data_IF_603606125526
#
_entry.id   IF_603606125526
#
_cell.length_a   1.000
_cell.length_b   1.000
_cell.length_c   1.000
_cell.angle_alpha   90.00
_cell.angle_beta   90.00
_cell.angle_gamma   90.00
#
_symmetry.space_group_name_H-M   'P 1'
#
loop_
_entity.id
_entity.type
_entity.pdbx_description
1 polymer ?
#
# COMPACT_ATOMS: atom_id res chain seq x y z
N UNK A 1 -19.26 4.39 18.25
CA UNK A 1 -18.26 4.45 18.02
C UNK A 1 -17.36 3.46 17.80
N UNK A 2 -17.25 2.43 16.99
CA UNK A 2 -16.96 1.17 17.12
C UNK A 2 -15.24 1.59 17.24
N UNK A 3 -14.59 0.81 18.76
CA UNK A 3 -13.41 0.70 18.51
C UNK A 3 -12.85 -0.13 17.85
N UNK A 4 -12.00 -0.09 16.41
CA UNK A 4 -11.54 -0.49 15.67
C UNK A 4 -10.43 -0.86 16.15
N UNK A 5 -9.81 -1.66 16.04
CA UNK A 5 -8.29 -2.05 16.71
C UNK A 5 -7.64 -1.29 15.73
N UNK A 6 -6.64 -0.54 16.33
CA UNK A 6 -5.71 0.18 15.21
C UNK A 6 -4.36 -0.54 15.19
N UNK A 7 -4.32 -0.39 13.80
CA UNK A 7 -3.14 -0.87 13.15
C UNK A 7 -1.66 -0.26 12.71
N UNK A 8 -1.56 1.48 13.04
CA UNK A 8 -0.57 1.93 12.82
C UNK A 8 0.64 2.12 12.87
N UNK A 9 1.02 1.31 14.39
CA UNK A 9 2.18 1.17 14.76
C UNK A 9 2.58 -0.17 13.80
N UNK A 10 2.12 -1.26 14.00
CA UNK A 10 2.50 -1.97 12.99
C UNK A 10 2.81 -1.92 11.76
N UNK A 11 2.08 -1.31 11.28
CA UNK A 11 1.84 -0.85 9.76
C UNK A 11 3.41 0.24 9.67
N UNK A 12 3.38 0.67 10.64
CA UNK A 12 4.92 1.70 10.53
C UNK A 12 5.74 1.26 10.54
N UNK A 13 6.11 0.14 11.52
CA UNK A 13 6.90 -0.64 11.50
C UNK A 13 7.18 -1.43 10.07
N UNK A 14 6.19 -2.43 9.95
CA UNK A 14 6.63 -3.01 8.88
C UNK A 14 6.87 -2.16 7.59
N UNK A 15 6.15 -0.96 7.22
CA UNK A 15 6.80 0.04 6.20
C UNK A 15 8.25 -0.09 6.51
N UNK A 16 8.64 0.21 7.44
CA UNK A 16 10.47 0.95 8.17
C UNK A 16 11.42 -0.55 7.93
N UNK A 17 11.00 -1.34 8.34
CA UNK A 17 11.74 -2.64 8.27
C UNK A 17 11.82 -3.37 6.58
N UNK A 18 10.89 -3.42 5.86
CA UNK A 18 10.55 -3.82 4.42
C UNK A 18 11.48 -2.83 3.85
N UNK A 19 11.07 -1.33 4.00
CA UNK A 19 12.31 -0.57 3.32
C UNK A 19 13.87 -0.61 3.21
N UNK A 20 13.89 -0.87 5.22
CA UNK A 20 15.43 -0.76 5.32
C UNK A 20 15.47 -1.72 4.71
N UNK A 21 15.14 -3.26 4.42
CA UNK A 21 15.47 -4.18 3.85
C UNK A 21 15.94 -4.29 2.52
N UNK A 22 14.75 -3.78 1.77
CA UNK A 22 15.03 -3.70 0.41
C UNK A 22 16.76 -2.92 -0.04
N UNK A 23 16.52 -1.99 0.43
CA UNK A 23 17.51 -0.88 0.35
C UNK A 23 19.10 -1.37 0.32
N UNK A 24 18.94 -1.87 2.12
CA UNK A 24 20.48 -2.38 2.46
C UNK A 24 21.08 -3.17 1.83
N UNK A 25 19.62 -4.81 1.28
CA UNK A 25 20.56 -6.19 1.15
C UNK A 25 19.80 -6.29 -0.81
N UNK A 26 18.74 -5.87 -1.09
CA UNK A 26 18.29 -6.19 -1.79
C UNK A 26 18.35 -5.30 -3.71
N UNK A 27 18.55 -4.26 -2.99
CA UNK A 27 19.26 -3.06 -3.98
C UNK A 27 19.95 -3.08 -4.94
N UNK A 28 20.15 -2.54 -6.14
CA UNK A 28 21.27 -3.14 -6.98
C UNK A 28 21.72 -1.91 -7.31
N UNK A 29 23.20 -1.71 -7.33
CA UNK A 29 23.66 -0.52 -7.75
C UNK A 29 23.83 0.04 -9.30
N UNK A 30 22.95 0.76 -9.80
CA UNK A 30 22.65 1.31 -11.08
C UNK A 30 22.05 0.31 -12.31
N UNK A 31 20.69 0.15 -11.60
CA UNK A 31 19.89 -1.13 -12.03
C UNK A 31 19.39 -1.19 -13.11
N UNK A 32 19.43 -0.17 -14.36
CA UNK A 32 18.92 -0.15 -15.43
C UNK A 32 20.02 -0.10 -16.65
N UNK A 33 21.61 -0.20 -16.07
CA UNK A 33 22.68 0.44 -16.89
C UNK A 33 23.04 -1.59 -17.81
N UNK A 34 23.96 -2.32 -16.71
CA UNK A 34 24.30 -3.74 -17.01
C UNK A 34 23.67 -4.95 -15.96
N UNK A 35 22.99 -4.51 -14.78
CA UNK A 35 22.37 -5.53 -14.00
C UNK A 35 20.85 -5.70 -13.94
N UNK A 36 19.99 -5.03 -14.64
CA UNK A 36 18.77 -5.28 -15.26
C UNK A 36 18.13 -6.44 -14.71
N UNK A 37 18.55 -7.30 -15.67
CA UNK A 37 18.13 -8.78 -15.18
C UNK A 37 18.32 -9.25 -13.73
N UNK A 38 19.50 -8.79 -13.16
CA UNK A 38 20.13 -8.97 -11.34
C UNK A 38 19.39 -8.37 -10.48
N UNK A 39 18.84 -7.22 -11.60
CA UNK A 39 17.73 -6.24 -10.54
C UNK A 39 16.42 -6.46 -10.16
N UNK A 40 15.59 -7.22 -11.51
CA UNK A 40 14.93 -7.62 -11.16
C UNK A 40 14.73 -9.02 -11.00
N UNK A 41 16.20 -9.79 -10.58
CA UNK A 41 15.96 -11.34 -9.62
C UNK A 41 15.74 -10.45 -8.36
N UNK A 42 16.62 -9.76 -8.03
CA UNK A 42 16.60 -9.36 -6.65
C UNK A 42 15.30 -8.56 -5.91
N UNK A 43 14.26 -8.05 -6.97
CA UNK A 43 13.04 -7.70 -6.86
C UNK A 43 11.70 -8.76 -6.50
N UNK A 44 12.15 -9.90 -7.22
CA UNK A 44 11.12 -10.94 -7.28
C UNK A 44 11.63 -11.91 -5.60
N UNK A 45 13.11 -11.92 -5.20
CA UNK A 45 13.19 -12.11 -3.91
C UNK A 45 12.94 -11.80 -2.80
N UNK A 46 12.85 -10.20 -3.26
CA UNK A 46 12.42 -9.27 -2.58
C UNK A 46 10.93 -10.03 -1.81
N UNK A 47 9.95 -9.33 -2.77
CA UNK A 47 8.72 -9.55 -2.94
C UNK A 47 8.34 -10.87 -2.43
N UNK A 48 8.98 -12.23 -2.31
CA UNK A 48 8.72 -13.09 -1.36
C UNK A 48 9.01 -12.97 0.20
N UNK A 49 10.10 -12.11 0.84
CA UNK A 49 10.32 -11.38 1.75
C UNK A 49 9.75 -10.62 2.54
N UNK A 50 9.10 -9.93 1.89
CA UNK A 50 8.06 -9.26 1.95
C UNK A 50 6.72 -9.53 2.62
N UNK A 51 6.62 -10.20 1.79
CA UNK A 51 5.16 -11.01 1.88
C UNK A 51 5.54 -12.05 3.67
N UNK A 52 6.03 -12.56 3.37
CA UNK A 52 6.52 -13.32 4.87
C UNK A 52 6.94 -12.22 6.12
N UNK A 53 7.82 -11.28 5.59
CA UNK A 53 7.75 -9.65 6.67
C UNK A 53 6.05 -9.71 7.17
N UNK A 54 5.21 -8.94 6.21
CA UNK A 54 4.12 -8.59 6.25
C UNK A 54 2.95 -9.43 6.91
N UNK A 55 3.54 -11.18 6.71
CA UNK A 55 2.46 -12.14 7.81
C UNK A 55 3.00 -12.16 8.85
N UNK A 56 4.24 -12.08 9.19
CA UNK A 56 4.89 -12.28 10.34
C UNK A 56 4.95 -11.12 11.61
N UNK A 57 4.70 -9.26 10.82
CA UNK A 57 4.64 -8.39 11.84
C UNK A 57 3.28 -8.31 12.31
N UNK A 58 2.62 -7.82 10.88
CA UNK A 58 1.18 -7.72 10.71
C UNK A 58 0.00 -8.78 11.04
N UNK A 59 0.18 -9.36 10.22
CA UNK A 59 -1.48 -10.06 10.00
C UNK A 59 -1.21 -11.08 11.28
N UNK A 60 -0.43 -12.19 11.21
CA UNK A 60 -0.26 -13.08 12.50
C UNK A 60 -0.75 -12.62 13.63
N UNK A 61 0.01 -11.52 14.36
CA UNK A 61 0.14 -11.36 15.40
C UNK A 61 -1.64 -10.51 15.98
N UNK A 62 -1.94 -10.21 14.87
CA UNK A 62 -3.13 -9.97 15.40
C UNK A 62 -4.61 -10.53 14.66
N UNK A 63 -3.97 -11.56 14.19
CA UNK A 63 -5.18 -13.11 14.10
C UNK A 63 -6.22 -12.23 12.58
N UNK A 64 -5.44 -11.57 11.63
CA UNK A 64 -6.15 -11.18 10.28
C UNK A 64 -5.85 -12.48 9.06
N UNK A 65 -7.23 -12.41 8.58
CA UNK A 65 -6.98 -12.73 7.76
C UNK A 65 -6.36 -12.08 6.66
N UNK A 66 -5.14 -12.21 5.93
CA UNK A 66 -4.07 -11.76 5.31
C UNK A 66 -3.93 -12.38 4.10
N UNK A 67 -4.13 -11.73 2.91
CA UNK A 67 -3.82 -12.16 0.88
C UNK A 67 -2.77 -12.00 1.19
N UNK A 68 -2.19 -12.43 -0.11
CA UNK A 68 -1.09 -12.15 -0.81
C UNK A 68 -0.55 -10.42 -0.54
N UNK A 69 0.78 -10.25 0.09
CA UNK A 69 1.10 -9.10 0.00
C UNK A 69 1.39 -8.43 -1.52
N UNK A 70 0.25 -6.73 -1.66
CA UNK A 70 0.27 -6.51 -2.80
C UNK A 70 -1.18 -7.00 -3.72
N UNK A 71 -1.95 -8.21 -2.88
CA UNK A 71 -3.31 -8.38 -3.08
C UNK A 71 -4.05 -6.79 -1.86
N UNK A 72 -5.59 -7.11 -2.52
CA UNK A 72 -6.48 -5.91 -1.07
C UNK A 72 -6.62 -6.86 0.04
N UNK A 73 -6.65 -6.19 0.99
CA UNK A 73 -6.06 -6.83 2.48
C UNK A 73 -7.66 -6.51 2.86
N UNK A 74 -8.48 -7.43 2.74
CA UNK A 74 -10.36 -6.83 3.25
C UNK A 74 -10.36 -7.14 4.73
N UNK A 75 -9.26 -7.59 5.61
CA UNK A 75 -9.04 -7.05 6.74
C UNK A 75 -8.07 -5.73 7.78
N UNK A 76 -8.15 -4.99 6.76
CA UNK A 76 -7.21 -3.79 7.01
C UNK A 76 -7.87 -2.73 6.15
N UNK A 77 -8.98 -1.80 6.84
CA UNK A 77 -8.95 -0.67 5.99
C UNK A 77 -8.12 0.58 6.41
N UNK A 78 -8.16 1.62 5.26
CA UNK A 78 -7.05 2.62 4.91
C UNK A 78 -8.21 3.69 5.90
N UNK A 79 -7.90 4.65 6.50
CA UNK A 79 -9.11 6.25 6.59
C UNK A 79 -7.62 7.38 6.88
N UNK A 80 -8.57 8.34 6.99
CA UNK A 80 -7.95 9.64 7.39
C UNK A 80 -7.50 9.84 8.48
N UNK A 81 -6.63 10.37 8.66
CA UNK A 81 -6.05 10.79 10.06
C UNK A 81 -6.96 12.43 10.68
N UNK A 82 -7.56 12.67 9.75
CA UNK A 82 -8.04 13.55 10.33
C UNK A 82 -9.76 13.78 9.55
N UNK A 83 -10.37 14.30 10.12
CA UNK A 83 -12.13 14.21 9.50
C UNK A 83 -12.22 15.05 8.25
N UNK A 84 -11.06 15.25 7.62
CA UNK A 84 -11.09 16.19 6.26
C UNK A 84 -11.06 15.58 5.06
N UNK A 85 -11.23 15.57 3.88
CA UNK A 85 -10.61 14.82 2.29
C UNK A 85 -9.67 14.68 2.24
N UNK A 86 -8.74 13.57 1.86
CA UNK A 86 -7.50 12.96 1.71
C UNK A 86 -6.81 13.37 0.00
N UNK A 87 -6.08 13.53 -0.21
CA UNK A 87 -5.68 13.51 -1.55
C UNK A 87 -5.10 12.34 -1.85
N UNK A 88 -5.70 11.96 -2.80
CA UNK A 88 -5.21 10.82 -3.88
C UNK A 88 -5.12 10.81 -4.93
N UNK A 89 -4.16 10.01 -5.75
CA UNK A 89 -3.95 10.12 -7.13
C UNK A 89 -4.55 8.54 -7.45
N UNK A 90 -5.95 8.65 -8.09
CA UNK A 90 -6.55 7.37 -8.65
C UNK A 90 -5.79 6.89 -10.15
N UNK A 91 -6.05 5.61 -10.07
CA UNK A 91 -5.85 5.11 -11.27
C UNK A 91 -7.08 5.26 -12.34
N UNK A 92 -6.46 5.72 -14.09
CA UNK A 92 -6.91 5.86 -14.77
C UNK A 92 -8.31 4.94 -14.96
N UNK A 93 -7.64 3.42 -15.03
CA UNK A 93 -8.30 2.41 -15.11
C UNK A 93 -8.21 1.43 -14.23
N UNK A 94 -9.23 0.54 -13.99
CA UNK A 94 -8.91 -0.90 -13.38
C UNK A 94 -7.52 -1.39 -13.60
N UNK A 95 -6.37 -1.55 -12.80
CA UNK A 95 -5.24 -1.82 -12.86
C UNK A 95 -4.48 -1.39 -13.98
N UNK A 96 -4.86 -0.33 -14.04
CA UNK A 96 -3.77 0.88 -15.04
C UNK A 96 -2.64 1.21 -14.08
N UNK A 97 -1.41 1.72 -15.53
CA UNK A 97 -0.19 2.58 -14.76
C UNK A 97 -0.33 3.85 -14.62
N UNK A 98 -1.62 4.59 -14.94
CA UNK A 98 -1.76 5.66 -15.07
C UNK A 98 -2.42 6.35 -14.20
N UNK A 99 -2.11 7.16 -13.20
CA UNK A 99 -2.86 7.62 -12.02
C UNK A 99 -3.31 9.12 -12.47
N UNK A 100 -4.56 9.42 -13.26
CA UNK A 100 -4.28 10.47 -13.49
C UNK A 100 -5.84 11.02 -13.86
N UNK A 101 -6.50 9.87 -13.00
CA UNK A 101 -8.17 9.95 -12.80
C UNK A 101 -8.47 11.31 -12.45
N UNK A 102 -9.42 11.77 -12.91
CA UNK A 102 -9.65 13.47 -12.56
C UNK A 102 -9.67 13.68 -11.04
N UNK A 103 -10.73 13.10 -10.18
CA UNK A 103 -10.93 13.31 -8.52
C UNK A 103 -9.82 12.80 -8.47
N UNK A 104 -9.35 13.92 -7.13
CA UNK A 104 -8.29 14.62 -6.33
C UNK A 104 -8.59 14.38 -4.92
N UNK A 105 -9.54 14.24 -4.48
CA UNK A 105 -9.69 14.02 -3.17
C UNK A 105 -10.76 12.69 -3.12
N UNK A 106 -10.51 11.95 -1.57
CA UNK A 106 -11.28 11.01 -1.06
C UNK A 106 -11.95 11.79 0.47
N UNK A 107 -12.90 11.25 0.51
CA UNK A 107 -14.58 11.58 1.32
C UNK A 107 -14.12 10.31 2.25
N UNK A 108 -14.78 10.98 3.45
CA UNK A 108 -15.31 9.52 4.23
C UNK A 108 -16.08 8.40 3.94
N UNK A 109 -16.76 8.85 2.81
CA UNK A 109 -17.81 8.25 2.11
C UNK A 109 -17.31 6.79 1.47
N UNK A 110 -15.84 7.09 1.40
CA UNK A 110 -15.49 5.84 0.87
C UNK A 110 -14.65 4.70 1.53
N UNK A 111 -14.84 3.19 1.48
CA UNK A 111 -14.22 1.94 2.24
C UNK A 111 -12.98 2.12 1.14
N UNK A 112 -11.72 1.95 1.90
CA UNK A 112 -10.20 1.91 0.84
C UNK A 112 -9.48 0.26 1.60
N UNK A 113 -9.48 -0.01 0.91
CA UNK A 113 -8.64 -1.19 1.32
C UNK A 113 -7.12 -1.28 1.33
N UNK A 114 -6.22 -1.71 2.34
CA UNK A 114 -4.57 -1.67 1.91
C UNK A 114 -4.39 -2.37 1.26
N UNK A 115 -3.84 -2.08 -0.19
CA UNK A 115 -3.08 -3.03 -0.73
C UNK A 115 -1.78 -3.58 -0.65
N UNK A 116 -0.69 -2.52 -0.82
CA UNK A 116 0.59 -1.98 -0.21
C UNK A 116 1.26 -0.45 0.09
N UNK A 117 2.69 -0.88 0.42
CA UNK A 117 3.26 0.50 0.01
C UNK A 117 3.81 0.61 -1.30
N UNK A 118 4.17 1.44 -1.49
CA UNK A 118 4.54 2.22 -2.90
C UNK A 118 5.31 2.75 -3.09
N UNK A 119 6.28 2.47 -4.11
CA UNK A 119 7.40 3.53 -4.91
C UNK A 119 7.35 3.35 -6.22
N UNK A 120 7.65 4.46 -7.38
CA UNK A 120 7.32 5.12 -8.18
C UNK A 120 8.44 3.97 -9.19
N UNK A 121 9.40 3.86 -8.44
CA UNK A 121 11.17 3.22 -8.80
C UNK A 121 10.99 1.66 -8.03
N UNK A 122 10.97 0.54 -8.72
CA UNK A 122 10.31 -0.28 -7.92
C UNK A 122 12.19 -1.02 -8.09
N UNK A 123 12.72 -0.64 -8.73
CA UNK A 123 14.69 -0.85 -9.06
C UNK A 123 15.82 -0.37 -8.19
N UNK A 124 14.97 1.32 -7.60
CA UNK A 124 16.11 2.19 -7.18
C UNK A 124 15.68 2.34 -5.53
N UNK A 125 15.78 3.02 -4.76
CA UNK A 125 15.99 3.37 -3.26
C UNK A 125 14.35 3.74 -2.92
N UNK A 126 13.71 2.81 -2.13
CA UNK A 126 12.30 3.37 -1.57
C UNK A 126 12.16 4.29 -0.81
N UNK A 127 11.34 4.47 -0.50
CA UNK A 127 11.18 5.48 0.84
C UNK A 127 9.64 4.79 0.99
N UNK A 128 8.65 4.41 0.09
CA UNK A 128 7.50 4.21 0.91
C UNK A 128 6.49 4.88 1.01
N UNK A 129 6.66 6.20 0.73
CA UNK A 129 5.86 7.06 0.67
C UNK A 129 4.14 6.96 0.74
N UNK A 130 4.07 6.38 -0.48
CA UNK A 130 2.73 6.50 -0.76
C UNK A 130 2.12 4.69 -0.40
N UNK A 131 0.89 5.05 0.40
CA UNK A 131 0.27 3.47 0.64
C UNK A 131 -0.46 3.21 -0.63
N UNK A 132 -0.75 1.96 -0.94
CA UNK A 132 -2.05 1.78 -2.63
C UNK A 132 -2.77 1.24 -1.69
N UNK A 133 -3.97 1.69 -2.25
CA UNK A 133 -5.54 1.77 -1.63
C UNK A 133 -6.55 0.67 -2.47
N UNK A 134 -7.22 0.07 -2.41
CA UNK A 134 -8.69 -0.47 -3.56
C UNK A 134 -9.77 -0.16 -2.94
N UNK A 135 -10.75 0.80 -3.98
CA UNK A 135 -11.73 1.35 -3.35
C UNK A 135 -12.51 0.24 -3.33
N UNK A 136 -13.00 -0.31 -2.79
CA UNK A 136 -14.33 -1.44 -2.25
C UNK A 136 -15.39 -0.80 -2.16
N UNK A 137 -15.94 0.17 -1.80
CA UNK A 137 -16.80 0.79 -1.49
C UNK A 137 -16.96 2.74 -1.75
N UNK A 138 -17.94 3.12 -2.75
CA UNK A 138 -17.83 4.74 -2.67
C UNK A 138 -19.50 4.99 -2.93
N UNK A 139 -20.30 5.53 -2.34
CA UNK A 139 -21.65 5.73 -3.13
C UNK A 139 -21.64 6.65 -4.11
N UNK A 140 -21.27 8.23 -3.79
CA UNK A 140 -20.76 9.18 -4.39
C UNK A 140 -20.02 8.56 -6.03
N UNK A 141 -19.00 8.07 -5.39
CA UNK A 141 -18.44 7.20 -7.29
C UNK A 141 -18.47 6.17 -7.36
N UNK A 142 -19.03 5.13 -7.45
CA UNK A 142 -19.65 4.04 -7.71
C UNK A 142 -18.60 3.42 -8.80
N UNK A 143 -18.72 4.22 -9.80
CA UNK A 143 -17.74 3.87 -11.16
C UNK A 143 -15.96 3.93 -10.48
N UNK A 144 -15.67 4.04 -9.20
CA UNK A 144 -14.38 4.21 -8.81
C UNK A 144 -14.08 3.11 -8.20
N UNK A 145 -15.41 1.74 -7.69
CA UNK A 145 -14.98 0.75 -7.25
C UNK A 145 -13.81 -0.40 -8.07
N UNK A 146 -13.00 -1.13 -7.08
CA UNK A 146 -12.09 -2.09 -7.78
C UNK A 146 -10.83 -0.78 -8.21
N UNK A 147 -11.17 0.48 -8.16
CA UNK A 147 -9.50 1.40 -8.92
C UNK A 147 -8.82 0.82 -7.66
N UNK A 148 -7.80 1.30 -7.87
CA UNK A 148 -6.71 1.21 -7.34
C UNK A 148 -5.86 3.00 -7.28
N UNK A 149 -5.69 3.29 -5.66
CA UNK A 149 -5.48 4.94 -5.50
C UNK A 149 -4.15 4.67 -4.91
N UNK A 150 -3.26 5.64 -4.75
CA UNK A 150 -2.13 5.97 -3.71
C UNK A 150 -2.48 7.51 -3.23
N UNK A 151 -2.12 7.20 -1.82
CA UNK A 151 -2.49 8.29 -0.77
C UNK A 151 -1.35 8.34 0.00
N UNK A 152 -0.56 9.23 0.75
CA UNK A 152 0.38 9.51 0.98
C UNK A 152 0.40 9.15 2.65
N UNK A 153 1.58 8.24 2.82
CA UNK A 153 1.13 7.61 4.05
C UNK A 153 1.27 8.84 5.71
N UNK A 154 1.89 9.81 4.83
CA UNK A 154 1.51 10.94 6.83
C UNK A 154 0.00 11.12 7.00
N UNK A 155 -1.08 10.90 5.37
CA UNK A 155 -2.61 10.98 5.53
C UNK A 155 -3.81 10.41 6.11
N UNK A 156 -2.39 9.26 6.17
CA UNK A 156 -3.85 8.04 6.51
C UNK A 156 -3.26 7.14 8.16
N UNK A 157 -4.64 6.43 8.75
CA UNK A 157 -4.39 5.89 9.53
C UNK A 157 -5.13 4.17 9.09
N UNK A 158 -4.43 3.45 9.48
CA UNK A 158 -4.80 1.50 9.62
C UNK A 158 -5.80 1.12 10.60
N UNK A 159 -6.61 0.55 10.65
CA UNK A 159 -7.69 -0.18 11.20
C UNK A 159 -8.18 -1.31 10.83
N UNK A 160 -8.46 -2.13 11.82
CA UNK A 160 -9.25 -3.53 11.80
C UNK A 160 -10.36 -3.23 10.94
N UNK A 161 -10.52 -3.96 9.31
CA UNK A 161 -11.68 -4.41 8.86
C UNK A 161 -12.53 -5.37 9.49
N UNK A 162 -13.79 -4.74 9.62
CA UNK A 162 -14.93 -5.83 9.95
C UNK A 162 -15.61 -6.47 9.17
#
# INVERSE_FOLDING_TARGET
MSEHADLNERMKQFRLASRGLFNHFFRVSEPYMNEQQYAWLQEERFCEIQYVLFQKQVAEPLSLNAEIYGCPQSSILVESCCDAAIPIKLNREINSGYWDYPLKEVDSGARLLFVCFFDWDQLDYRDNQYVCVQVSHWTLHPELIGKHGLIESQHVRFIRGT
#
